data_IF_299546460203
#
_entry.id   IF_299546460203
#
_cell.length_a   1.000
_cell.length_b   1.000
_cell.length_c   1.000
_cell.angle_alpha   90.00
_cell.angle_beta   90.00
_cell.angle_gamma   90.00
#
_symmetry.space_group_name_H-M   'P 1'
#
loop_
_entity.id
_entity.type
_entity.pdbx_description
1 polymer ?
#
# COMPACT_ATOMS: atom_id res chain seq x y z
N UNK A 1 -2.14 3.23 -49.19
CA UNK A 1 -3.40 2.41 -48.87
C UNK A 1 -2.37 2.37 -46.87
N UNK A 2 -3.17 3.01 -45.82
CA UNK A 2 -2.14 3.07 -44.77
C UNK A 2 -3.14 1.79 -43.81
N UNK A 3 -2.60 1.10 -43.48
CA UNK A 3 -3.54 0.06 -42.31
C UNK A 3 -4.47 1.19 -41.53
N UNK A 4 -5.53 1.36 -41.44
CA UNK A 4 -6.48 1.94 -39.99
C UNK A 4 -5.97 1.48 -39.25
N UNK A 5 -5.17 2.45 -38.24
CA UNK A 5 -5.28 2.88 -36.40
C UNK A 5 -6.53 2.41 -36.13
N UNK A 6 -6.92 1.14 -35.82
CA UNK A 6 -8.09 0.52 -34.89
C UNK A 6 -7.82 1.15 -33.88
N UNK A 7 -8.93 2.68 -33.52
CA UNK A 7 -9.02 3.10 -32.43
C UNK A 7 -9.63 2.50 -31.39
N UNK A 8 -8.68 2.17 -30.04
CA UNK A 8 -8.78 1.15 -29.00
C UNK A 8 -10.06 1.67 -28.35
N UNK A 9 -11.25 1.11 -29.03
CA UNK A 9 -12.41 1.36 -27.94
C UNK A 9 -12.07 1.07 -26.16
N UNK A 10 -12.73 2.11 -26.18
CA UNK A 10 -12.14 2.22 -24.25
C UNK A 10 -12.73 0.80 -23.70
N UNK A 11 -12.03 -0.09 -23.05
CA UNK A 11 -12.76 -1.18 -22.75
C UNK A 11 -13.14 -1.01 -21.45
N UNK A 12 -14.31 -1.54 -21.29
CA UNK A 12 -14.92 -1.51 -19.67
C UNK A 12 -14.59 -1.78 -18.86
N UNK A 13 -14.40 -0.62 -17.73
CA UNK A 13 -13.75 -0.93 -16.55
C UNK A 13 -13.40 -2.23 -15.90
N UNK A 14 -12.25 -3.13 -16.02
CA UNK A 14 -12.08 -4.53 -15.69
C UNK A 14 -11.87 -3.80 -14.02
N UNK A 15 -12.74 -4.79 -12.78
CA UNK A 15 -11.84 -4.72 -12.04
C UNK A 15 -11.36 -6.21 -11.56
N UNK A 16 -10.24 -6.44 -10.31
CA UNK A 16 -9.92 -7.62 -9.92
C UNK A 16 -10.77 -8.08 -8.93
N UNK A 17 -11.18 -9.41 -8.82
CA UNK A 17 -11.52 -10.23 -7.81
C UNK A 17 -10.29 -11.19 -7.84
N UNK A 18 -11.05 -12.12 -6.34
CA UNK A 18 -10.28 -12.76 -5.63
C UNK A 18 -11.38 -14.26 -6.12
N UNK A 19 -10.91 -15.46 -6.07
CA UNK A 19 -11.79 -16.44 -7.17
C UNK A 19 -11.96 -17.34 -6.07
N UNK A 20 -10.61 -17.68 -5.11
CA UNK A 20 -10.48 -18.63 -4.32
C UNK A 20 -9.07 -18.32 -3.72
N UNK A 21 -9.18 -18.65 -2.49
CA UNK A 21 -7.40 -18.94 -1.78
C UNK A 21 -7.27 -20.78 -1.31
N UNK A 22 -6.46 -21.12 -1.69
CA UNK A 22 -5.92 -22.35 -1.17
C UNK A 22 -4.94 -22.20 -0.16
N UNK A 23 -4.84 -22.76 1.02
CA UNK A 23 -4.39 -22.93 2.58
C UNK A 23 -4.07 -23.74 2.90
N UNK A 24 -2.69 -24.03 2.56
CA UNK A 24 -1.77 -25.70 3.11
C UNK A 24 -1.04 -25.31 4.84
N UNK A 25 -1.87 -26.00 5.48
CA UNK A 25 -0.85 -26.20 6.77
C UNK A 25 -0.49 -24.55 7.61
N UNK A 26 -1.71 -23.78 7.27
CA UNK A 26 -2.14 -22.28 7.79
C UNK A 26 -2.53 -22.53 9.61
N UNK A 27 -1.89 -22.11 10.38
CA UNK A 27 -2.55 -21.70 11.56
C UNK A 27 -4.08 -22.87 12.01
N UNK A 28 -5.00 -22.51 11.89
CA UNK A 28 -6.19 -23.52 12.28
C UNK A 28 -6.25 -24.74 10.75
N UNK A 29 -5.75 -24.99 10.16
CA UNK A 29 -6.19 -25.64 8.67
C UNK A 29 -4.55 -26.64 8.50
N UNK A 30 -4.94 -27.52 8.68
CA UNK A 30 -4.09 -28.66 8.22
C UNK A 30 -4.39 -29.24 7.22
N UNK A 31 -2.75 -29.39 6.51
CA UNK A 31 -3.12 -30.05 5.17
C UNK A 31 -3.93 -28.99 4.14
N UNK A 32 -3.81 -29.16 2.89
CA UNK A 32 -4.33 -28.23 1.76
C UNK A 32 -6.16 -28.05 1.86
N UNK A 33 -6.39 -26.82 2.03
CA UNK A 33 -7.56 -26.23 2.43
C UNK A 33 -8.02 -25.24 1.47
N UNK A 34 -9.15 -25.34 0.59
CA UNK A 34 -9.57 -24.58 -0.31
C UNK A 34 -10.21 -23.83 0.42
N UNK A 35 -10.85 -22.41 0.23
CA UNK A 35 -11.72 -21.58 0.43
C UNK A 35 -12.05 -20.40 -0.58
N UNK A 36 -13.36 -20.79 -0.98
CA UNK A 36 -14.04 -20.33 -1.77
C UNK A 36 -15.20 -21.17 -2.34
N UNK A 37 -15.80 -21.04 -3.84
CA UNK A 37 -15.28 -20.19 -4.73
C UNK A 37 -16.09 -18.41 -3.53
N UNK A 38 -15.33 -17.34 -4.05
CA UNK A 38 -15.94 -16.46 -3.55
C UNK A 38 -16.79 -15.60 -4.60
N UNK A 39 -17.65 -15.12 -4.43
CA UNK A 39 -18.74 -14.28 -4.66
C UNK A 39 -18.35 -13.29 -5.24
N UNK A 40 -18.80 -12.92 -6.16
CA UNK A 40 -18.20 -11.61 -7.32
C UNK A 40 -18.14 -10.24 -6.58
N UNK A 41 -19.60 -10.32 -5.77
CA UNK A 41 -19.84 -9.27 -4.89
C UNK A 41 -19.55 -8.88 -3.68
N UNK A 42 -20.02 -10.43 -2.93
CA UNK A 42 -19.82 -10.41 -1.58
C UNK A 42 -20.10 -11.87 -0.90
N UNK A 43 -18.85 -11.97 0.01
CA UNK A 43 -18.88 -13.25 0.24
C UNK A 43 -18.81 -13.12 2.01
N UNK A 44 -19.88 -13.95 2.55
CA UNK A 44 -19.98 -13.98 4.18
C UNK A 44 -19.28 -14.76 4.76
N UNK A 45 -18.11 -14.38 5.80
CA UNK A 45 -17.44 -15.67 6.65
C UNK A 45 -17.86 -16.14 7.98
N UNK A 46 -18.83 -17.30 7.88
CA UNK A 46 -19.50 -17.26 9.31
C UNK A 46 -19.11 -18.70 9.63
N UNK A 47 -19.24 -18.61 11.39
CA UNK A 47 -18.80 -19.85 12.14
C UNK A 47 -18.30 -19.72 13.47
N UNK A 48 -18.11 -20.62 14.02
CA UNK A 48 -18.21 -20.59 15.55
C UNK A 48 -17.09 -19.75 16.09
N UNK A 49 -17.16 -19.36 17.29
CA UNK A 49 -15.93 -19.10 17.94
C UNK A 49 -14.86 -20.19 17.89
N UNK A 50 -13.58 -19.43 17.67
CA UNK A 50 -12.19 -19.94 17.29
C UNK A 50 -12.22 -21.01 16.00
N UNK A 51 -13.14 -21.33 15.04
CA UNK A 51 -13.13 -22.03 13.93
C UNK A 51 -12.28 -21.67 12.72
N UNK A 52 -11.54 -20.57 13.36
CA UNK A 52 -10.64 -20.03 12.39
C UNK A 52 -10.93 -18.99 11.56
N UNK A 53 -12.23 -18.45 11.13
CA UNK A 53 -12.74 -17.00 10.28
C UNK A 53 -11.54 -16.31 10.15
N UNK A 54 -10.91 -15.57 11.34
CA UNK A 54 -9.92 -14.10 11.05
C UNK A 54 -8.75 -14.75 10.31
N UNK A 55 -8.36 -16.31 10.68
CA UNK A 55 -7.49 -16.90 9.89
C UNK A 55 -7.54 -17.11 8.17
N UNK A 56 -8.47 -16.38 7.99
CA UNK A 56 -8.82 -15.73 6.32
C UNK A 56 -8.06 -14.95 5.69
N UNK A 57 -8.74 -14.07 6.87
CA UNK A 57 -8.30 -12.51 6.92
C UNK A 57 -6.56 -12.47 6.96
N UNK A 58 -5.97 -13.34 7.69
CA UNK A 58 -4.42 -13.75 8.06
C UNK A 58 -4.03 -14.19 7.05
N UNK A 59 -4.86 -14.92 6.50
CA UNK A 59 -3.83 -15.89 5.13
C UNK A 59 -3.82 -14.52 4.03
N UNK A 60 -4.75 -13.26 4.08
CA UNK A 60 -4.50 -13.31 2.87
C UNK A 60 -3.44 -11.51 3.39
N UNK A 61 -3.55 -11.43 4.37
CA UNK A 61 -2.10 -10.36 4.72
C UNK A 61 -1.25 -11.53 4.79
N UNK A 62 -0.92 -12.24 5.15
CA UNK A 62 0.60 -13.13 4.86
C UNK A 62 0.69 -13.51 3.16
N UNK A 63 0.09 -13.42 2.39
CA UNK A 63 -0.02 -13.40 0.96
C UNK A 63 0.43 -11.64 0.48
N UNK A 64 -0.47 -10.66 0.68
CA UNK A 64 0.00 -9.37 0.61
C UNK A 64 1.27 -8.72 1.47
N UNK A 65 2.12 -9.72 2.04
CA UNK A 65 3.49 -9.21 3.02
C UNK A 65 2.91 -8.63 3.88
N UNK A 66 2.48 -8.59 4.63
CA UNK A 66 2.74 -8.23 6.07
C UNK A 66 3.23 -8.81 6.61
N UNK A 67 3.62 -7.95 8.11
CA UNK A 67 4.62 -8.29 9.03
C UNK A 67 3.71 -9.64 9.81
N UNK A 68 4.50 -10.12 10.96
CA UNK A 68 3.93 -11.53 11.30
C UNK A 68 2.48 -11.03 12.31
N UNK A 69 3.31 -9.77 13.41
CA UNK A 69 2.78 -9.26 14.27
C UNK A 69 1.18 -8.74 13.67
N UNK A 70 0.66 -8.36 12.46
CA UNK A 70 -0.54 -7.80 11.98
C UNK A 70 -1.28 -9.06 11.83
N UNK A 71 -0.57 -10.12 11.98
CA UNK A 71 -1.44 -11.22 11.78
C UNK A 71 -1.56 -12.62 13.53
N UNK A 72 -0.90 -11.17 14.38
CA UNK A 72 -0.90 -11.70 15.88
C UNK A 72 0.18 -12.84 16.33
N UNK A 73 1.00 -12.93 15.60
CA UNK A 73 2.16 -13.96 15.48
C UNK A 73 3.44 -12.92 15.87
N UNK A 74 3.60 -13.47 16.49
CA UNK A 74 5.43 -12.78 16.69
C UNK A 74 6.48 -13.26 15.21
N UNK A 75 6.55 -14.35 14.34
CA UNK A 75 7.41 -14.76 13.69
C UNK A 75 6.55 -15.49 12.99
N UNK A 76 7.17 -15.74 11.47
CA UNK A 76 6.61 -16.43 10.35
C UNK A 76 6.35 -17.79 10.28
N UNK A 77 7.06 -18.81 11.27
CA UNK A 77 7.30 -19.70 11.35
C UNK A 77 6.36 -20.02 12.33
N UNK A 78 5.60 -19.25 12.91
CA UNK A 78 4.28 -19.47 14.29
C UNK A 78 3.26 -19.68 13.26
N UNK A 79 3.18 -19.09 11.82
CA UNK A 79 1.82 -19.54 10.97
C UNK A 79 1.84 -20.76 10.48
N UNK A 80 2.67 -21.64 11.38
CA UNK A 80 2.72 -22.98 10.36
C UNK A 80 1.54 -23.31 11.40
N UNK A 81 0.41 -24.72 10.96
CA UNK A 81 -0.29 -25.29 11.48
C UNK A 81 0.47 -25.99 12.75
N UNK A 82 0.20 -26.15 14.00
CA UNK A 82 0.59 -27.30 15.12
C UNK A 82 -0.43 -27.91 15.71
N UNK A 83 -0.45 -28.95 15.52
CA UNK A 83 -1.58 -29.95 16.80
C UNK A 83 -1.08 -31.04 17.02
N UNK A 84 -1.60 -31.61 17.79
CA UNK A 84 -0.91 -33.05 18.89
C UNK A 84 -1.18 -34.11 17.22
N UNK A 85 -2.39 -34.29 16.26
CA UNK A 85 -2.31 -34.98 14.86
C UNK A 85 -1.06 -34.66 14.14
N UNK A 86 -0.67 -32.83 13.80
CA UNK A 86 0.61 -32.91 13.49
C UNK A 86 1.69 -31.91 13.50
N UNK A 87 2.10 -32.74 14.43
CA UNK A 87 3.19 -31.66 15.29
C UNK A 87 4.77 -31.05 14.48
N UNK A 88 4.56 -31.93 13.07
CA UNK A 88 5.76 -31.68 12.73
C UNK A 88 6.00 -31.16 11.21
N UNK A 89 5.17 -30.36 10.85
CA UNK A 89 4.75 -29.50 9.70
C UNK A 89 6.15 -28.53 9.21
N UNK A 90 6.71 -28.37 8.38
CA UNK A 90 7.50 -27.86 8.03
C UNK A 90 7.46 -26.58 7.10
N UNK A 91 6.64 -26.34 6.75
CA UNK A 91 6.29 -25.31 5.91
C UNK A 91 4.30 -24.74 6.19
N UNK A 92 4.18 -23.23 5.39
CA UNK A 92 2.82 -23.37 5.76
C UNK A 92 2.85 -22.75 3.56
N UNK A 93 1.77 -22.96 2.91
CA UNK A 93 1.65 -21.87 1.87
C UNK A 93 0.36 -21.81 1.74
N UNK A 94 0.43 -20.22 1.49
CA UNK A 94 -1.13 -19.44 0.85
C UNK A 94 -0.98 -19.37 -0.29
N UNK A 95 -2.12 -19.37 -1.31
CA UNK A 95 -2.62 -19.45 -2.91
C UNK A 95 -3.37 -18.36 -3.13
N UNK A 96 -3.57 -17.25 -3.27
CA UNK A 96 -4.57 -16.26 -3.55
C UNK A 96 -4.84 -16.65 -5.17
N UNK A 97 -5.92 -16.73 -5.63
CA UNK A 97 -6.52 -16.92 -7.14
C UNK A 97 -7.23 -15.58 -7.27
N UNK A 98 -6.99 -15.16 -8.38
CA UNK A 98 -7.26 -13.35 -8.91
C UNK A 98 -8.09 -13.48 -10.31
N UNK A 99 -8.80 -13.01 -10.56
CA UNK A 99 -9.17 -13.14 -11.79
C UNK A 99 -9.81 -11.39 -11.80
N UNK A 100 -9.43 -10.81 -13.16
CA UNK A 100 -10.24 -9.76 -13.98
C UNK A 100 -11.93 -10.08 -14.47
N UNK A 101 -12.42 -9.07 -13.73
CA UNK A 101 -14.04 -9.05 -14.27
C UNK A 101 -14.79 -8.16 -14.90
N UNK A 102 -15.83 -8.07 -15.98
CA UNK A 102 -16.27 -6.70 -16.14
C UNK A 102 -17.71 -6.61 -15.20
N UNK A 103 -18.24 -5.71 -14.65
CA UNK A 103 -19.84 -5.53 -14.25
C UNK A 103 -20.45 -4.77 -15.58
N UNK A 104 -21.48 -6.03 -16.20
CA UNK A 104 -22.20 -5.72 -16.78
C UNK A 104 -23.86 -4.59 -16.57
N UNK A 105 -24.25 -4.08 -16.96
CA UNK A 105 -25.13 -2.84 -16.99
C UNK A 105 -26.27 -3.62 -16.56
N UNK A 106 -26.74 -5.22 -16.68
CA UNK A 106 -27.62 -6.24 -16.07
C UNK A 106 -27.49 -6.66 -14.58
N UNK A 107 -26.44 -6.11 -14.10
CA UNK A 107 -26.04 -6.86 -12.93
C UNK A 107 -25.24 -8.18 -12.53
N UNK A 108 -25.11 -8.25 -13.95
CA UNK A 108 -24.32 -9.69 -14.15
C UNK A 108 -22.99 -9.34 -14.40
N UNK A 109 -21.83 -9.92 -14.09
CA UNK A 109 -20.03 -10.30 -13.86
C UNK A 109 -19.92 -11.08 -14.72
N UNK A 110 -18.78 -10.89 -15.54
CA UNK A 110 -18.60 -11.43 -16.62
C UNK A 110 -17.07 -11.72 -16.13
N UNK A 111 -16.47 -13.38 -16.31
CA UNK A 111 -14.68 -13.26 -16.22
C UNK A 111 -14.40 -12.76 -17.37
N UNK A 112 -13.27 -11.87 -17.34
CA UNK A 112 -12.31 -11.88 -18.52
C UNK A 112 -11.23 -13.47 -18.53
N UNK A 113 -11.78 -13.75 -19.60
CA UNK A 113 -10.47 -14.93 -19.66
C UNK A 113 -8.95 -14.58 -19.79
N UNK A 114 -8.16 -15.21 -19.60
CA UNK A 114 -6.47 -15.59 -19.36
C UNK A 114 -6.09 -14.29 -18.81
N UNK A 115 -6.51 -13.75 -18.01
CA UNK A 115 -6.87 -12.77 -17.01
C UNK A 115 -6.28 -13.62 -15.21
N UNK A 116 -6.21 -14.80 -15.18
CA UNK A 116 -5.61 -15.65 -14.02
C UNK A 116 -4.47 -14.76 -13.72
N UNK A 117 -4.32 -14.87 -12.22
CA UNK A 117 -3.03 -14.46 -11.60
C UNK A 117 -3.67 -15.50 -10.32
N UNK A 118 -2.59 -16.40 -9.89
CA UNK A 118 -1.68 -16.94 -8.84
C UNK A 118 -1.05 -16.37 -7.97
N UNK A 119 -1.26 -15.44 -6.82
CA UNK A 119 0.14 -15.24 -5.92
C UNK A 119 0.05 -16.44 -4.66
N UNK A 120 1.20 -16.59 -4.39
CA UNK A 120 1.11 -17.72 -3.25
C UNK A 120 2.51 -16.99 -2.22
N UNK A 121 2.42 -16.91 -1.30
CA UNK A 121 3.60 -17.17 -0.15
C UNK A 121 3.62 -18.66 0.51
N UNK A 122 4.99 -18.82 0.70
CA UNK A 122 5.50 -20.15 1.46
C UNK A 122 6.28 -19.95 2.25
N UNK A 123 6.36 -19.80 3.76
CA UNK A 123 7.19 -20.03 5.04
C UNK A 123 7.25 -21.20 5.71
N UNK A 124 8.77 -21.45 5.91
CA UNK A 124 9.41 -22.60 6.44
C UNK A 124 9.71 -22.20 8.08
N UNK A 125 10.44 -23.16 8.72
CA UNK A 125 10.49 -23.30 9.97
C UNK A 125 11.58 -22.52 9.82
N UNK A 126 12.47 -22.28 9.34
CA UNK A 126 13.69 -21.24 9.35
C UNK A 126 13.04 -20.15 9.17
N UNK A 127 11.96 -19.44 9.46
CA UNK A 127 11.82 -18.05 8.75
C UNK A 127 11.74 -17.62 7.97
N UNK A 128 12.22 -17.96 6.95
CA UNK A 128 12.22 -17.81 5.69
C UNK A 128 11.06 -18.03 5.04
N UNK A 129 10.60 -17.29 3.73
CA UNK A 129 9.76 -17.17 2.99
C UNK A 129 9.84 -16.81 1.32
N UNK A 130 8.99 -17.24 0.65
CA UNK A 130 9.58 -17.62 -0.69
C UNK A 130 8.04 -16.66 -1.48
N UNK A 131 8.34 -16.15 -2.45
CA UNK A 131 6.98 -16.10 -3.33
C UNK A 131 6.77 -16.83 -4.46
N UNK A 132 5.97 -16.99 -5.13
CA UNK A 132 5.40 -17.61 -5.85
C UNK A 132 4.37 -16.99 -6.95
N UNK A 133 4.59 -16.75 -8.09
CA UNK A 133 3.56 -16.46 -9.21
C UNK A 133 3.65 -16.69 -10.08
N UNK A 134 2.07 -17.18 -10.50
CA UNK A 134 2.07 -18.45 -11.50
C UNK A 134 2.48 -19.89 -11.21
N UNK A 135 2.62 -20.31 -10.66
CA UNK A 135 3.80 -21.25 -10.00
C UNK A 135 5.40 -20.53 -10.20
N UNK A 136 5.32 -19.98 -10.56
CA UNK A 136 6.91 -19.58 -10.81
C UNK A 136 7.64 -18.79 -9.37
N UNK A 137 8.81 -19.18 -9.18
CA UNK A 137 9.25 -17.80 -7.96
C UNK A 137 9.38 -16.31 -8.46
N UNK A 138 9.39 -15.66 -7.47
CA UNK A 138 9.37 -14.05 -7.83
C UNK A 138 9.41 -13.81 -6.34
N UNK A 139 10.41 -12.10 -6.78
CA UNK A 139 11.00 -11.80 -5.23
C UNK A 139 9.63 -10.61 -4.85
N UNK A 140 9.62 -10.44 -3.43
CA UNK A 140 8.57 -9.26 -3.01
C UNK A 140 8.22 -8.47 -3.52
N UNK A 141 9.29 -7.55 -4.53
CA UNK A 141 9.01 -6.17 -5.00
C UNK A 141 8.16 -6.21 -6.23
N UNK A 142 8.40 -7.47 -6.55
CA UNK A 142 8.04 -8.05 -8.53
C UNK A 142 6.27 -7.98 -7.82
N UNK A 143 6.23 -9.19 -6.75
CA UNK A 143 4.83 -9.10 -6.67
C UNK A 143 4.12 -7.91 -6.01
N UNK A 144 4.22 -7.06 -4.88
CA UNK A 144 3.80 -5.95 -4.76
C UNK A 144 3.78 -5.15 -5.73
N UNK A 145 4.75 -4.99 -7.03
CA UNK A 145 4.37 -3.80 -8.63
C UNK A 145 3.39 -4.72 -9.26
N UNK A 146 3.20 -6.41 -9.22
CA UNK A 146 2.11 -6.47 -10.11
C UNK A 146 0.89 -6.38 -9.63
N UNK A 147 0.76 -6.85 -8.46
CA UNK A 147 -0.52 -6.21 -7.25
C UNK A 147 -0.73 -4.59 -7.69
N UNK A 148 0.01 -3.95 -7.21
CA UNK A 148 -0.03 -2.43 -7.47
C UNK A 148 -0.57 -1.93 -9.14
N UNK A 149 -0.15 -2.29 -9.95
CA UNK A 149 -0.74 -2.71 -11.50
C UNK A 149 -1.65 -3.14 -11.60
N UNK A 150 -2.38 -3.84 -10.48
CA UNK A 150 -4.15 -4.53 -10.89
C UNK A 150 -4.61 -3.72 -10.15
N UNK A 151 -4.35 -2.82 -9.18
CA UNK A 151 -5.28 -1.60 -8.70
C UNK A 151 -5.58 -2.09 -7.08
N UNK A 152 -4.43 -2.68 -6.81
CA UNK A 152 -4.27 -3.46 -5.53
C UNK A 152 -3.42 -2.80 -4.92
N UNK A 153 -3.47 -1.82 -3.76
CA UNK A 153 -3.06 -0.74 -3.21
C UNK A 153 -2.24 -1.59 -1.54
N UNK A 154 -1.03 -1.56 -1.75
CA UNK A 154 -0.34 -2.50 -0.60
C UNK A 154 0.27 -1.58 0.57
N UNK A 155 0.32 0.14 0.06
CA UNK A 155 1.39 0.87 1.03
C UNK A 155 0.40 1.08 2.51
N UNK A 156 -0.74 1.56 1.46
CA UNK A 156 -1.60 2.24 2.29
C UNK A 156 -2.67 1.81 3.29
N UNK A 157 -2.45 0.06 2.97
CA UNK A 157 -3.24 -0.44 3.50
C UNK A 157 -4.99 -0.62 3.58
N UNK A 158 -5.65 0.10 2.78
CA UNK A 158 -6.70 0.66 3.10
C UNK A 158 -8.49 -0.20 2.63
N UNK A 159 -7.64 -1.21 1.73
CA UNK A 159 -8.79 -2.36 1.61
C UNK A 159 -8.98 -3.42 2.27
N UNK A 160 -7.89 -3.64 3.39
CA UNK A 160 -8.36 -4.51 4.95
C UNK A 160 -8.52 -3.96 6.00
N UNK A 161 -9.43 -3.89 6.61
CA UNK A 161 -9.85 -3.19 7.86
C UNK A 161 -10.27 -4.16 9.06
N UNK A 162 -8.97 -4.01 9.56
CA UNK A 162 -8.57 -5.31 10.45
C UNK A 162 -9.67 -5.10 11.92
N UNK A 163 -9.75 -6.08 12.69
CA UNK A 163 -10.45 -6.04 14.06
C UNK A 163 -9.22 -4.97 14.36
N UNK A 164 -10.03 -4.39 15.55
CA UNK A 164 -9.40 -3.03 16.81
C UNK A 164 -9.09 -1.82 15.37
N UNK A 165 -8.74 -1.95 14.23
CA UNK A 165 -8.24 -0.56 13.29
C UNK A 165 -9.33 0.78 13.66
N UNK A 166 -10.89 0.03 13.78
CA UNK A 166 -11.65 1.16 13.96
C UNK A 166 -11.89 2.35 15.11
N UNK A 167 -11.51 0.95 16.32
CA UNK A 167 -11.02 1.62 18.02
C UNK A 167 -10.13 2.57 17.56
N UNK A 168 -8.96 1.90 16.71
CA UNK A 168 -7.65 3.30 16.72
C UNK A 168 -7.87 4.34 15.92
N UNK A 169 -8.88 4.20 14.86
CA UNK A 169 -9.01 5.68 14.04
C UNK A 169 -9.80 6.37 15.17
N UNK A 170 -10.95 6.04 15.66
CA UNK A 170 -11.60 6.77 16.68
C UNK A 170 -10.69 7.49 18.08
N UNK A 171 -9.49 6.67 18.06
CA UNK A 171 -8.71 7.21 19.00
C UNK A 171 -7.62 8.08 18.81
N UNK A 172 -7.19 8.13 17.26
CA UNK A 172 -6.49 9.52 16.70
C UNK A 172 -6.73 10.77 17.48
N UNK A 173 -5.00 11.35 17.26
CA UNK A 173 -5.39 12.44 18.10
C UNK A 173 -5.84 13.37 16.89
N UNK A 174 -6.31 14.83 16.97
CA UNK A 174 -6.64 15.89 15.89
C UNK A 174 -5.16 15.89 14.65
N UNK A 175 -3.97 15.54 15.16
CA UNK A 175 -2.83 16.06 14.81
C UNK A 175 -1.87 14.76 15.02
N UNK A 176 -1.08 14.57 14.71
CA UNK A 176 0.34 13.84 15.06
C UNK A 176 1.04 14.17 16.11
N UNK A 177 1.41 13.75 16.90
CA UNK A 177 2.11 14.36 18.19
C UNK A 177 3.43 13.74 17.95
N UNK A 178 3.96 13.57 17.44
CA UNK A 178 5.29 12.92 17.11
C UNK A 178 5.58 12.63 15.44
N UNK A 179 6.48 12.27 14.77
CA UNK A 179 6.60 12.14 13.65
C UNK A 179 6.92 10.37 13.16
N UNK A 180 6.70 9.94 14.35
CA UNK A 180 6.55 8.10 14.44
C UNK A 180 4.82 8.05 14.70
N UNK A 181 4.16 9.34 14.59
CA UNK A 181 2.32 8.62 14.70
C UNK A 181 2.27 9.54 14.32
N UNK A 182 0.98 8.96 13.81
CA UNK A 182 -0.08 9.49 12.20
C UNK A 182 -1.31 9.63 13.28
N UNK A 183 -1.91 11.33 13.46
CA UNK A 183 -2.79 11.92 13.52
C UNK A 183 -4.30 11.75 12.52
N UNK A 184 -5.14 11.82 12.92
CA UNK A 184 -6.27 11.92 11.65
C UNK A 184 -6.01 13.46 10.74
N UNK A 185 -5.11 14.08 11.03
CA UNK A 185 -4.77 15.02 9.76
C UNK A 185 -4.04 14.70 9.00
N UNK A 186 -3.02 13.59 9.39
CA UNK A 186 -2.13 13.18 8.40
C UNK A 186 -3.01 11.60 7.79
N UNK A 187 -3.42 10.81 8.59
CA UNK A 187 -4.29 9.91 7.91
C UNK A 187 -5.16 10.54 6.74
N UNK A 188 -6.13 11.66 6.74
CA UNK A 188 -6.94 12.51 6.06
C UNK A 188 -5.83 13.15 4.51
N UNK A 189 -4.73 13.31 4.60
CA UNK A 189 -3.76 13.89 3.81
C UNK A 189 -3.02 12.93 3.05
N UNK A 190 -3.04 12.12 3.55
CA UNK A 190 -2.49 10.38 2.55
C UNK A 190 -3.80 9.81 1.95
N UNK A 191 -5.20 9.98 2.59
CA UNK A 191 -6.37 9.12 1.73
C UNK A 191 -6.32 10.47 0.64
N UNK A 192 -6.51 12.08 0.63
CA UNK A 192 -6.85 12.47 -0.58
C UNK A 192 -5.23 12.75 -0.96
N UNK A 193 -3.82 12.45 -0.92
CA UNK A 193 -3.12 12.11 -1.54
C UNK A 193 -2.12 13.89 -1.49
N UNK A 194 -2.44 14.50 -0.79
CA UNK A 194 -1.79 15.72 -0.41
C UNK A 194 -0.40 15.60 0.23
N UNK A 195 -0.09 14.64 1.06
CA UNK A 195 1.29 14.76 1.39
C UNK A 195 2.01 14.28 0.80
N UNK A 196 2.16 13.84 -0.69
CA UNK A 196 3.55 14.41 -1.59
C UNK A 196 3.50 15.40 -2.16
N UNK A 197 2.98 16.38 -1.57
CA UNK A 197 2.95 17.89 -2.07
C UNK A 197 4.13 18.50 -0.53
N UNK A 198 3.73 17.79 0.22
CA UNK A 198 4.45 18.54 1.93
C UNK A 198 6.26 18.58 1.23
N UNK A 199 6.71 17.87 1.32
CA UNK A 199 8.04 17.89 0.82
C UNK A 199 8.68 19.01 -0.54
N UNK A 200 7.65 18.95 -1.02
CA UNK A 200 8.17 20.22 -2.40
C UNK A 200 7.48 21.48 -2.21
N UNK A 201 6.53 21.64 -1.43
CA UNK A 201 6.00 23.15 -0.38
C UNK A 201 7.23 23.39 0.27
N UNK A 202 8.03 22.49 1.08
CA UNK A 202 8.66 22.58 2.24
C UNK A 202 9.66 23.06 1.97
N UNK A 203 10.04 22.95 0.71
CA UNK A 203 11.69 22.95 -0.17
C UNK A 203 11.23 24.51 -0.80
N UNK A 204 10.33 24.63 -1.13
CA UNK A 204 9.83 25.60 -2.24
C UNK A 204 9.94 26.99 -1.35
N UNK A 205 9.55 26.96 0.17
CA UNK A 205 9.67 28.13 1.45
C UNK A 205 10.77 28.09 1.79
N UNK A 206 11.83 27.32 1.51
CA UNK A 206 13.28 27.10 2.56
C UNK A 206 13.83 28.16 0.87
N UNK A 207 13.69 28.22 -0.24
CA UNK A 207 14.22 28.64 -1.40
C UNK A 207 13.56 30.14 -1.06
N UNK A 208 12.34 30.24 -1.26
CA UNK A 208 11.97 31.58 -1.06
C UNK A 208 12.08 32.37 0.21
N UNK A 209 12.66 31.94 0.83
CA UNK A 209 12.98 32.38 2.22
C UNK A 209 14.85 32.77 2.06
N UNK A 210 15.66 32.03 1.34
CA UNK A 210 16.86 32.46 0.99
C UNK A 210 16.78 33.31 -0.28
N UNK A 211 16.01 33.31 -1.16
CA UNK A 211 15.90 34.33 -1.96
C UNK A 211 15.51 36.13 -1.30
N UNK A 212 14.83 35.57 -0.53
CA UNK A 212 14.19 37.19 0.32
C UNK A 212 15.54 37.50 1.44
N UNK A 213 16.29 36.60 2.03
CA UNK A 213 17.66 37.14 2.56
C UNK A 213 18.54 37.74 1.71
N UNK A 214 18.68 37.33 -0.15
CA UNK A 214 19.88 37.50 -0.32
C UNK A 214 18.90 38.91 -1.38
N UNK A 215 17.59 38.74 -1.46
CA UNK A 215 17.21 40.59 -1.90
C UNK A 215 17.87 41.45 -0.88
N UNK A 216 17.31 41.14 0.67
CA UNK A 216 17.24 42.24 1.43
C UNK A 216 18.69 42.95 1.77
N UNK A 217 19.65 41.72 1.48
CA UNK A 217 21.66 41.89 1.55
C UNK A 217 21.91 43.23 0.28
N UNK A 218 20.73 42.61 -0.99
CA UNK A 218 21.77 43.55 -2.25
C UNK A 218 20.87 44.92 -1.63
N UNK A 219 19.46 44.79 -1.38
CA UNK A 219 18.93 46.26 -1.47
C UNK A 219 19.72 47.28 0.14
N UNK A 220 20.52 47.05 0.65
CA UNK A 220 20.95 47.02 1.98
C UNK A 220 22.66 47.55 1.44
N UNK A 221 23.13 46.92 0.73
CA UNK A 221 24.16 47.42 -0.57
C UNK A 221 23.89 48.17 -1.21
N UNK A 222 23.16 48.57 -1.71
CA UNK A 222 22.12 49.25 -2.92
C UNK A 222 22.31 50.64 -2.67
N UNK A 223 21.99 50.68 -1.16
CA UNK A 223 21.52 51.68 -0.06
C UNK A 223 22.67 52.14 0.28
N UNK A 224 23.92 51.21 0.86
CA UNK A 224 25.00 52.02 1.23
C UNK A 224 25.73 52.37 0.45
N UNK A 225 25.97 51.69 -1.16
CA UNK A 225 26.28 52.28 -2.42
C UNK A 225 25.84 54.12 -2.64
N UNK A 226 24.79 54.38 -2.20
CA UNK A 226 23.95 55.75 -2.98
C UNK A 226 24.84 56.67 -1.72
N UNK A 227 24.09 56.12 -0.33
CA UNK A 227 24.88 57.43 0.63
C UNK A 227 25.96 57.80 0.52
N UNK A 228 27.10 56.41 -0.17
CA UNK A 228 28.82 56.94 0.00
C UNK A 228 28.84 57.60 -1.57
N UNK A 229 27.77 57.37 -2.34
CA UNK A 229 27.82 58.66 -3.98
C UNK A 229 27.81 59.90 -3.40
N UNK A 230 27.04 60.07 -2.46
CA UNK A 230 26.18 61.52 -2.10
C UNK A 230 27.25 62.04 -1.61
N UNK A 231 27.52 61.57 0.10
CA UNK A 231 28.36 62.00 0.49
C UNK A 231 29.73 62.20 -0.30
N UNK A 232 29.92 61.44 -1.34
CA UNK A 232 31.47 61.98 -2.08
C UNK A 232 31.26 63.18 -2.63
N UNK A 233 29.92 63.12 -3.81
CA UNK A 233 29.62 64.71 -4.10
C UNK A 233 29.47 65.79 -3.21
N UNK A 234 29.02 65.82 -2.39
CA UNK A 234 28.63 66.76 -1.05
C UNK A 234 30.07 67.38 -1.26
N UNK A 235 31.10 66.62 -0.64
CA UNK A 235 32.47 66.61 -0.65
C UNK A 235 33.38 67.41 -1.10
N UNK A 236 33.42 67.04 -2.78
CA UNK A 236 33.18 67.50 -3.67
C UNK A 236 33.31 68.64 -4.15
N UNK A 237 31.66 69.68 -3.64
CA UNK A 237 31.17 70.49 -3.87
C UNK A 237 31.82 71.38 -2.49
N UNK A 238 32.35 71.01 -1.67
CA UNK A 238 33.18 72.16 -0.57
C UNK A 238 34.43 72.69 -0.53
N UNK A 239 34.97 71.88 -1.88
CA UNK A 239 36.67 72.26 -2.23
C UNK A 239 36.20 73.48 -3.78
#
# INVERSE_FOLDING_TARGET
MEPGSAALEPRAPQRVMITRMVLDNFKSYAGPITIGPFDANMTSVVGPNGSGKSNVIDAMLFVFGFRANKMRQGKLSELIHSSSRHPNLQYTKVSVHFRDVVDLPDGTVQPVEGTELVVAREAKQDNSSTYWVNGKRAGREEVVTLLKRRGIDLDHNRFLILQGEVEQIAMMKPKAPSAHEDGLLEYLEDIIGSNRLKEPIAEAQTQVETLNESRAVTEQRDEQRRLFEDLRKQRLAEV
#
